data_IF_947489927245
#
_entry.id   IF_947489927245
#
_cell.length_a   1.000
_cell.length_b   1.000
_cell.length_c   1.000
_cell.angle_alpha   90.00
_cell.angle_beta   90.00
_cell.angle_gamma   90.00
#
_symmetry.space_group_name_H-M   'P 1'
#
loop_
_entity.id
_entity.type
_entity.pdbx_description
1 polymer ?
#
# COMPACT_ATOMS: atom_id res chain seq x y z
N UNK A 1 17.03 -12.62 -21.78
CA UNK A 1 17.56 -13.44 -22.23
C UNK A 1 16.80 -14.88 -22.01
N UNK A 2 15.96 -15.13 -20.53
CA UNK A 2 15.28 -16.42 -20.22
C UNK A 2 13.64 -16.59 -21.20
N UNK A 3 13.72 -15.91 -22.07
CA UNK A 3 12.67 -15.73 -23.05
C UNK A 3 11.02 -15.96 -21.96
N UNK A 4 10.96 -15.53 -21.16
CA UNK A 4 9.96 -15.79 -20.22
C UNK A 4 8.75 -14.92 -20.63
N UNK A 5 9.10 -13.62 -21.06
CA UNK A 5 8.30 -12.61 -21.84
C UNK A 5 8.39 -12.42 -23.08
N UNK A 6 6.95 -13.03 -23.62
CA UNK A 6 6.55 -13.01 -25.76
C UNK A 6 5.47 -12.10 -25.52
N UNK A 7 5.23 -12.14 -26.96
CA UNK A 7 4.41 -11.04 -27.27
C UNK A 7 2.74 -11.51 -26.97
N UNK A 8 2.77 -12.72 -26.87
CA UNK A 8 1.54 -13.70 -26.41
C UNK A 8 1.26 -14.15 -24.84
N UNK A 9 2.20 -14.13 -23.95
CA UNK A 9 2.48 -15.09 -22.88
C UNK A 9 3.49 -14.23 -21.86
N UNK A 10 3.12 -13.99 -20.56
CA UNK A 10 3.75 -13.24 -19.80
C UNK A 10 4.17 -14.46 -18.76
N UNK A 11 5.44 -14.70 -18.84
CA UNK A 11 6.14 -16.35 -17.65
C UNK A 11 6.57 -15.18 -16.54
N UNK A 12 6.76 -13.62 -16.17
CA UNK A 12 7.50 -13.02 -15.81
C UNK A 12 6.48 -12.87 -14.43
N UNK A 13 6.38 -12.50 -13.13
CA UNK A 13 5.90 -11.77 -12.24
C UNK A 13 6.45 -11.77 -11.16
N UNK A 14 5.64 -10.75 -10.33
CA UNK A 14 6.65 -9.51 -9.01
C UNK A 14 5.46 -9.87 -8.30
N UNK A 15 5.56 -10.67 -7.18
CA UNK A 15 4.59 -10.71 -5.67
C UNK A 15 5.05 -9.64 -4.61
N UNK A 16 4.22 -8.63 -4.76
CA UNK A 16 3.86 -7.74 -4.05
C UNK A 16 3.34 -7.76 -2.70
N UNK A 17 4.36 -7.21 -1.28
CA UNK A 17 4.29 -7.42 -0.48
C UNK A 17 3.28 -6.97 0.50
N UNK A 18 2.32 -5.65 -0.32
CA UNK A 18 1.20 -5.40 0.47
C UNK A 18 -0.10 -5.35 -1.02
N UNK A 19 -0.88 -5.96 -0.71
CA UNK A 19 -2.75 -6.26 -1.18
C UNK A 19 -2.62 -4.81 -2.42
N UNK A 20 -2.26 -3.63 -1.63
CA UNK A 20 -2.79 -2.54 -2.80
C UNK A 20 -2.20 -2.16 -3.40
N UNK A 21 -0.76 -2.37 -3.49
CA UNK A 21 0.47 -2.57 -4.14
C UNK A 21 0.48 -2.04 -6.07
N UNK A 22 -0.25 -3.38 -6.20
CA UNK A 22 -0.15 -3.77 -7.70
C UNK A 22 -1.45 -2.16 -8.16
N UNK A 23 -2.16 -1.90 -7.63
CA UNK A 23 -3.35 -1.62 -7.99
C UNK A 23 -2.81 0.45 -8.20
N UNK A 24 -2.26 0.29 -6.94
CA UNK A 24 -1.38 1.98 -6.59
C UNK A 24 -0.14 2.13 -7.95
N UNK A 25 0.30 0.76 -8.66
CA UNK A 25 1.09 0.65 -9.65
C UNK A 25 0.75 1.01 -10.85
N UNK A 26 -0.72 0.37 -10.92
CA UNK A 26 -1.23 0.36 -11.74
C UNK A 26 -1.78 1.73 -12.28
N UNK A 27 -2.07 2.46 -11.34
CA UNK A 27 -3.14 3.80 -11.43
C UNK A 27 -1.69 5.16 -11.59
N UNK A 28 -0.62 4.56 -11.45
CA UNK A 28 0.66 5.31 -11.56
C UNK A 28 0.99 6.40 -10.28
N UNK A 29 0.51 5.51 -9.37
CA UNK A 29 1.12 5.99 -7.90
C UNK A 29 2.55 5.60 -7.31
N UNK A 30 3.00 6.32 -8.33
CA UNK A 30 4.64 6.60 -8.13
C UNK A 30 5.10 7.95 -7.92
N UNK A 31 6.47 8.31 -7.44
CA UNK A 31 6.90 9.24 -7.05
C UNK A 31 7.09 10.08 -8.70
N UNK A 32 6.56 11.45 -9.01
CA UNK A 32 7.08 12.12 -10.39
C UNK A 32 8.48 12.38 -10.08
N UNK A 33 9.07 13.13 -11.37
CA UNK A 33 10.38 12.88 -11.94
C UNK A 33 11.36 14.03 -10.77
N UNK A 34 10.45 14.34 -10.22
CA UNK A 34 10.69 15.55 -9.19
C UNK A 34 10.25 15.25 -7.33
N UNK A 35 9.53 13.99 -7.45
CA UNK A 35 9.07 13.51 -6.05
C UNK A 35 9.96 12.66 -5.50
N UNK A 36 10.36 12.11 -4.18
CA UNK A 36 10.66 11.57 -3.33
C UNK A 36 10.31 9.89 -3.53
N UNK A 37 10.94 9.31 -3.39
CA UNK A 37 10.58 7.59 -2.71
C UNK A 37 10.34 7.93 -1.40
N UNK A 38 9.64 6.39 -0.71
CA UNK A 38 9.82 6.23 0.86
C UNK A 38 10.93 6.61 1.43
N UNK A 39 12.10 6.16 1.04
CA UNK A 39 12.89 5.81 1.35
C UNK A 39 14.03 7.39 1.81
N UNK A 40 13.75 7.99 0.43
CA UNK A 40 14.07 9.35 0.62
C UNK A 40 13.05 10.37 1.52
N UNK A 41 12.15 10.13 1.85
CA UNK A 41 11.18 10.70 2.52
C UNK A 41 11.62 10.57 3.75
N UNK A 42 11.94 9.59 4.40
CA UNK A 42 12.25 9.22 5.84
C UNK A 42 13.75 9.90 5.61
N UNK A 43 14.54 9.80 4.77
CA UNK A 43 15.99 10.27 5.25
C UNK A 43 15.98 11.90 5.11
N UNK A 44 15.29 12.88 4.11
CA UNK A 44 14.33 14.00 4.42
C UNK A 44 13.71 14.88 5.64
N UNK A 45 13.11 13.54 6.06
CA UNK A 45 12.16 13.82 7.00
C UNK A 45 13.61 13.96 8.45
N UNK A 46 14.46 13.10 8.52
CA UNK A 46 15.44 12.90 9.72
C UNK A 46 16.47 13.88 9.54
N UNK A 47 16.77 14.40 8.29
CA UNK A 47 17.36 15.71 7.86
C UNK A 47 16.75 17.05 8.34
N UNK A 48 15.68 17.27 8.46
CA UNK A 48 14.78 18.53 9.52
C UNK A 48 14.11 18.83 7.83
N UNK A 49 14.31 18.47 6.61
CA UNK A 49 13.69 19.32 5.43
C UNK A 49 12.19 19.04 5.21
N UNK A 50 11.63 18.08 5.93
CA UNK A 50 10.30 18.23 6.20
C UNK A 50 9.22 18.39 7.12
N UNK A 51 8.61 19.52 7.16
CA UNK A 51 7.59 19.98 8.17
C UNK A 51 6.64 18.81 8.35
N UNK A 52 6.07 18.45 7.45
CA UNK A 52 4.64 17.51 7.71
C UNK A 52 4.98 15.99 6.66
N UNK A 53 4.44 15.44 7.34
CA UNK A 53 4.22 13.59 6.43
C UNK A 53 3.08 13.27 7.17
N UNK A 54 2.46 12.90 6.17
CA UNK A 54 1.14 11.81 5.75
C UNK A 54 1.53 10.55 6.21
N UNK A 55 1.15 9.75 7.44
CA UNK A 55 0.99 8.15 7.24
C UNK A 55 -0.44 7.62 7.19
N UNK A 56 -0.33 7.08 5.56
CA UNK A 56 -1.68 6.47 5.43
C UNK A 56 -1.37 4.72 5.48
N UNK A 57 -1.83 4.36 6.28
CA UNK A 57 -1.33 2.75 6.21
C UNK A 57 -0.04 2.43 6.86
N UNK A 58 0.73 3.04 6.94
CA UNK A 58 2.41 3.19 7.03
C UNK A 58 2.31 2.52 8.60
N UNK A 59 2.59 1.22 8.57
CA UNK A 59 3.33 1.18 9.85
C UNK A 59 4.58 -0.05 9.89
N UNK A 60 5.09 0.45 9.05
CA UNK A 60 6.95 0.38 8.91
C UNK A 60 7.79 0.44 9.98
N UNK A 61 8.78 -0.04 10.51
CA UNK A 61 9.41 0.70 11.99
C UNK A 61 10.09 1.69 11.68
N UNK A 62 10.47 1.91 10.44
CA UNK A 62 11.83 2.75 10.03
C UNK A 62 10.86 4.16 10.42
N UNK A 63 9.60 4.67 10.33
CA UNK A 63 8.39 5.51 10.57
C UNK A 63 9.17 6.36 12.17
N UNK A 64 9.38 4.84 13.03
CA UNK A 64 9.96 5.14 14.58
C UNK A 64 11.39 5.84 14.54
N UNK A 65 11.56 6.35 13.41
CA UNK A 65 12.97 7.66 13.20
C UNK A 65 12.61 8.96 13.20
N UNK A 66 11.01 8.96 12.94
CA UNK A 66 10.59 10.23 12.65
C UNK A 66 10.16 11.38 13.42
N UNK A 67 10.96 12.06 13.76
CA UNK A 67 10.98 13.07 14.87
C UNK A 67 10.84 14.57 14.74
N UNK A 68 11.02 15.04 13.47
CA UNK A 68 11.48 16.52 13.62
C UNK A 68 9.86 17.08 12.51
N UNK A 69 9.27 16.38 11.30
CA UNK A 69 8.14 16.54 10.77
C UNK A 69 6.98 16.14 11.64
N UNK A 70 5.87 17.40 11.18
CA UNK A 70 4.29 16.68 12.05
C UNK A 70 3.63 16.03 11.24
N UNK A 71 3.83 14.84 12.00
CA UNK A 71 3.17 13.85 11.48
C UNK A 71 1.51 12.92 11.83
N UNK A 72 0.85 13.41 10.62
CA UNK A 72 -0.37 12.71 10.94
C UNK A 72 -0.50 11.35 10.03
N UNK A 73 -1.22 10.58 11.28
CA UNK A 73 -1.53 8.99 11.01
C UNK A 73 -2.55 8.89 10.80
N UNK A 74 -2.86 8.11 9.40
CA UNK A 74 -4.09 7.53 9.25
C UNK A 74 -4.35 6.06 9.04
N UNK A 75 -5.20 5.61 9.86
CA UNK A 75 -5.25 3.87 10.16
C UNK A 75 -6.34 3.29 10.94
N UNK A 76 -6.41 2.02 10.89
CA UNK A 76 -7.52 1.29 11.86
C UNK A 76 -6.62 0.51 13.16
N UNK A 77 -5.52 0.79 13.03
CA UNK A 77 -4.87 0.21 14.58
C UNK A 77 -3.76 0.98 14.84
N UNK A 78 -3.67 0.79 16.41
CA UNK A 78 -2.76 1.49 17.07
C UNK A 78 -1.45 1.02 17.13
N UNK A 79 -0.81 0.98 15.94
CA UNK A 79 1.11 0.47 15.31
C UNK A 79 1.56 1.51 15.60
N UNK A 80 2.79 1.12 15.01
CA UNK A 80 3.79 1.93 15.10
C UNK A 80 3.92 3.71 14.86
N UNK A 81 3.14 3.78 13.43
CA UNK A 81 2.75 5.00 13.02
C UNK A 81 1.72 5.89 13.91
N UNK A 82 0.41 5.17 14.72
CA UNK A 82 -0.09 5.72 15.84
C UNK A 82 0.59 6.48 16.76
N UNK A 83 1.85 5.79 17.19
CA UNK A 83 2.84 5.90 18.67
C UNK A 83 3.45 7.11 18.30
N UNK A 84 4.06 7.54 17.20
CA UNK A 84 4.47 8.70 16.82
C UNK A 84 3.72 10.19 16.15
N UNK A 85 2.56 9.78 16.15
CA UNK A 85 1.17 10.60 15.07
C UNK A 85 1.36 11.79 16.32
N UNK A 86 1.40 13.25 15.82
CA UNK A 86 0.83 14.39 16.31
C UNK A 86 -0.88 14.18 16.21
N UNK A 87 -1.21 13.34 15.19
CA UNK A 87 -2.62 13.31 14.98
C UNK A 87 -2.99 12.33 14.09
N UNK A 88 -4.02 11.31 14.99
CA UNK A 88 -4.57 10.35 14.27
C UNK A 88 -5.83 10.59 13.66
N UNK A 89 -5.82 9.95 12.52
CA UNK A 89 -7.30 10.18 11.76
C UNK A 89 -7.64 8.90 11.66
N UNK A 90 -8.78 8.26 12.19
CA UNK A 90 -9.18 7.01 12.73
C UNK A 90 -9.70 6.39 11.04
N UNK A 91 -8.95 5.42 10.24
CA UNK A 91 -9.12 4.95 9.43
C UNK A 91 -10.09 3.47 9.41
N UNK A 92 -10.97 2.73 8.24
CA UNK A 92 -11.57 2.29 8.08
C UNK A 92 -10.57 0.75 7.83
N UNK A 93 -10.84 -0.31 8.27
CA UNK A 93 -10.21 -1.49 8.54
C UNK A 93 -10.69 -2.20 7.03
N UNK A 94 -9.95 -3.19 6.44
CA UNK A 94 -10.31 -3.94 4.43
C UNK A 94 -11.77 -4.52 4.74
N UNK A 95 -12.07 -5.17 6.24
CA UNK A 95 -13.74 -5.31 5.96
C UNK A 95 -14.81 -4.54 6.42
N UNK A 96 -14.45 -2.93 7.02
CA UNK A 96 -15.07 -1.62 6.88
C UNK A 96 -15.75 -0.81 6.14
N UNK A 97 -14.85 -1.22 4.58
CA UNK A 97 -14.59 -0.52 3.67
C UNK A 97 -14.92 -1.13 2.09
N UNK A 98 -15.80 -0.53 1.14
CA UNK A 98 -15.61 -1.51 -0.05
C UNK A 98 -14.40 -0.28 -0.86
N UNK A 99 -13.72 -1.78 -1.67
CA UNK A 99 -12.33 -0.94 -2.30
C UNK A 99 -12.02 -1.90 -3.47
N UNK A 100 -11.34 -1.42 -4.31
CA UNK A 100 -11.00 -2.08 -5.86
C UNK A 100 -9.31 -2.49 -5.10
N UNK A 101 -9.23 -3.92 -5.86
CA UNK A 101 -7.97 -4.32 -5.58
C UNK A 101 -7.55 -4.75 -6.72
N UNK A 102 -6.50 -4.91 -7.34
CA UNK A 102 -5.78 -5.31 -8.34
C UNK A 102 -4.77 -6.45 -7.96
N UNK A 103 -4.87 -8.08 -8.84
CA UNK A 103 -4.31 -8.68 -8.28
C UNK A 103 -3.19 -8.97 -8.85
N UNK A 104 -2.33 -9.95 -9.03
CA UNK A 104 -0.45 -9.99 -9.11
C UNK A 104 -0.39 -10.39 -11.02
N UNK A 105 -1.85 -10.70 -10.90
CA UNK A 105 -2.36 -10.81 -12.59
C UNK A 105 -3.05 -9.71 -13.42
N UNK A 106 -3.25 -8.31 -12.46
CA UNK A 106 -3.84 -7.41 -13.51
C UNK A 106 -5.18 -7.41 -12.88
N UNK A 107 -5.45 -8.41 -12.71
CA UNK A 107 -7.44 -8.35 -12.51
C UNK A 107 -7.89 -7.54 -11.56
N UNK A 108 -8.48 -6.41 -11.63
CA UNK A 108 -9.44 -5.83 -10.70
C UNK A 108 -10.83 -6.39 -10.33
N UNK A 109 -10.73 -6.26 -9.08
CA UNK A 109 -11.85 -6.98 -7.85
C UNK A 109 -11.97 -6.41 -6.99
N UNK A 110 -13.40 -6.02 -6.71
CA UNK A 110 -14.24 -5.46 -5.40
C UNK A 110 -14.69 -5.76 -4.29
N UNK A 111 -13.63 -5.30 -3.58
CA UNK A 111 -14.30 -5.75 -1.83
C UNK A 111 -15.52 -5.06 -1.44
N UNK A 112 -16.28 -5.74 -0.99
CA UNK A 112 -17.52 -5.15 -0.66
C UNK A 112 -17.14 -5.27 1.03
N UNK A 113 -17.80 -4.36 1.40
CA UNK A 113 -18.14 -3.69 3.47
C UNK A 113 -18.97 -5.17 3.59
N UNK A 114 -18.17 -5.54 4.97
CA UNK A 114 -18.99 -6.37 5.29
C UNK A 114 -19.24 -6.38 6.89
N UNK A 115 -19.00 -5.10 7.31
CA UNK A 115 -19.75 -4.23 8.52
C UNK A 115 -18.62 -3.01 9.09
N UNK A 116 -19.45 -2.51 9.52
CA UNK A 116 -19.35 -0.99 9.71
C UNK A 116 -18.12 -0.93 10.77
N UNK A 117 -17.67 0.55 10.28
CA UNK A 117 -16.24 1.15 10.86
C UNK A 117 -16.99 1.03 12.31
N UNK A 118 -16.06 1.10 13.41
CA UNK A 118 -16.30 1.51 15.18
C UNK A 118 -15.89 3.15 15.21
N UNK A 119 -16.47 3.51 15.89
CA UNK A 119 -16.81 4.67 16.26
C UNK A 119 -16.26 5.92 15.35
N UNK A 120 -15.55 6.62 15.26
CA UNK A 120 -15.31 7.48 14.47
C UNK A 120 -14.57 7.10 13.07
N UNK A 121 -14.31 6.23 13.02
CA UNK A 121 -13.26 5.73 11.58
C UNK A 121 -14.24 5.64 10.40
N UNK A 122 -13.41 6.31 9.77
CA UNK A 122 -13.75 6.15 8.27
C UNK A 122 -13.18 6.05 7.04
N UNK A 123 -13.70 5.59 5.96
CA UNK A 123 -13.34 5.33 5.02
C UNK A 123 -12.12 6.15 4.35
N UNK A 124 -10.88 5.83 3.59
CA UNK A 124 -9.77 6.76 3.63
C UNK A 124 -10.26 7.97 2.52
N UNK A 125 -10.75 7.45 1.87
CA UNK A 125 -11.29 8.28 0.46
C UNK A 125 -12.55 9.50 1.13
N UNK A 126 -13.10 9.39 2.28
CA UNK A 126 -14.07 10.13 2.89
C UNK A 126 -13.01 11.45 3.97
N UNK A 127 -12.36 10.34 4.84
CA UNK A 127 -11.02 11.35 5.09
C UNK A 127 -10.42 12.42 4.35
N UNK A 128 -10.13 11.88 2.82
CA UNK A 128 -9.26 12.70 1.98
C UNK A 128 -9.94 13.76 1.53
N UNK A 129 -11.34 13.67 1.05
CA UNK A 129 -12.13 14.23 0.48
C UNK A 129 -12.92 15.65 1.43
N UNK A 130 -12.87 14.96 2.68
CA UNK A 130 -13.09 16.10 3.82
C UNK A 130 -12.03 16.72 3.61
N UNK A 131 -10.47 16.77 3.68
CA UNK A 131 -9.40 17.04 4.13
C UNK A 131 -8.86 18.04 2.91
N UNK A 132 -9.63 17.67 1.86
CA UNK A 132 -9.66 18.60 0.18
C UNK A 132 -10.07 19.67 0.37
N UNK A 133 -11.29 19.88 1.15
CA UNK A 133 -12.02 21.33 1.62
C UNK A 133 -11.48 21.95 1.93
N UNK A 134 -10.78 22.10 3.09
CA UNK A 134 -9.48 22.63 3.71
C UNK A 134 -8.07 23.31 3.07
N UNK A 135 -7.81 22.21 2.75
CA UNK A 135 -6.70 22.92 1.12
C UNK A 135 -7.26 23.41 0.20
N UNK A 136 -7.83 24.24 0.35
CA UNK A 136 -9.01 24.72 -0.91
C UNK A 136 -8.65 23.94 -2.06
N UNK A 137 -8.83 23.12 -2.04
CA UNK A 137 -8.19 21.91 -3.65
C UNK A 137 -9.61 20.67 -3.50
N UNK A 138 -11.00 21.16 -3.56
CA UNK A 138 -11.87 20.52 -3.41
C UNK A 138 -11.97 19.07 -4.32
N UNK A 139 -11.87 18.19 -3.86
CA UNK A 139 -11.89 16.64 -5.07
C UNK A 139 -13.39 16.51 -5.34
N UNK A 140 -13.65 15.93 -6.91
CA UNK A 140 -14.74 16.24 -7.42
C UNK A 140 -15.47 15.05 -7.05
N UNK A 141 -15.68 14.47 -6.37
CA UNK A 141 -16.41 13.77 -5.80
C UNK A 141 -17.10 13.69 -4.50
N UNK A 142 -18.53 13.24 -4.44
CA UNK A 142 -18.81 12.89 -2.72
C UNK A 142 -19.43 11.77 -2.07
N UNK A 143 -19.25 11.08 -3.09
CA UNK A 143 -19.77 9.91 -2.84
C UNK A 143 -18.79 8.99 -3.41
N UNK A 144 -18.92 7.17 -3.05
CA UNK A 144 -18.23 5.89 -3.62
C UNK A 144 -18.28 5.61 -5.42
N UNK A 145 -19.64 6.31 -5.70
CA UNK A 145 -19.52 6.09 -7.09
C UNK A 145 -19.14 6.78 -7.83
N UNK A 146 -19.28 7.97 -7.54
CA UNK A 146 -18.70 8.93 -7.94
C UNK A 146 -17.18 8.86 -8.12
N UNK A 147 -16.68 8.72 -7.39
CA UNK A 147 -15.49 8.36 -7.27
C UNK A 147 -15.05 7.38 -7.96
N UNK A 148 -15.82 6.35 -8.19
CA UNK A 148 -15.18 5.24 -8.88
C UNK A 148 -15.35 5.25 -10.50
N UNK A 149 -16.97 6.12 -10.80
CA UNK A 149 -16.72 6.98 -12.35
C UNK A 149 -15.49 7.46 -12.44
N UNK A 150 -14.91 8.30 -11.86
CA UNK A 150 -13.94 8.97 -11.75
C UNK A 150 -12.58 8.39 -12.13
N UNK A 151 -12.37 7.33 -11.52
CA UNK A 151 -11.53 6.41 -11.66
C UNK A 151 -11.35 5.73 -12.84
N UNK A 152 -13.01 4.98 -13.20
CA UNK A 152 -13.01 4.48 -14.47
C UNK A 152 -12.75 5.44 -15.68
N UNK A 153 -13.10 6.68 -15.48
CA UNK A 153 -12.66 7.51 -17.02
C UNK A 153 -11.20 7.62 -16.90
N UNK A 154 -10.51 8.20 -15.94
CA UNK A 154 -9.01 7.81 -15.73
C UNK A 154 -8.43 6.25 -16.14
N UNK A 155 -8.77 5.48 -15.50
CA UNK A 155 -8.16 3.72 -15.82
C UNK A 155 -9.10 3.05 -15.97
N UNK A 156 -9.78 3.16 -17.65
CA UNK A 156 -11.20 2.59 -17.86
C UNK A 156 -10.81 0.78 -17.68
N UNK A 157 -9.35 0.46 -18.06
CA UNK A 157 -9.38 -1.38 -17.60
C UNK A 157 -9.64 -1.72 -16.18
N UNK A 158 -9.94 -0.49 -15.37
CA UNK A 158 -10.10 -1.19 -13.63
C UNK A 158 -11.78 -1.35 -13.78
N UNK A 159 -12.43 -0.83 -14.77
CA UNK A 159 -14.10 -0.78 -14.93
C UNK A 159 -14.22 -2.15 -15.54
N UNK A 160 -13.18 -3.17 -15.46
CA UNK A 160 -13.74 -4.73 -16.28
C UNK A 160 -13.16 -5.29 -15.15
N UNK A 161 -13.66 -5.66 -14.07
CA UNK A 161 -13.83 -6.48 -13.14
C UNK A 161 -14.00 -7.99 -13.17
N UNK A 162 -12.81 -8.41 -12.50
CA UNK A 162 -12.54 -9.93 -12.72
C UNK A 162 -12.18 -10.61 -14.04
N UNK A 163 -11.75 -9.14 -14.98
CA UNK A 163 -11.52 -9.24 -16.41
C UNK A 163 -9.82 -9.25 -15.88
N UNK A 164 -9.18 -10.31 -17.41
CA UNK A 164 -7.47 -9.85 -17.12
C UNK A 164 -7.70 -9.03 -18.51
N UNK A 165 -7.29 -7.89 -18.56
CA UNK A 165 -6.82 -7.67 -20.26
C UNK A 165 -5.20 -7.45 -20.28
N UNK A 166 -5.25 -7.80 -21.90
CA UNK A 166 -3.96 -8.14 -22.17
C UNK A 166 -3.16 -6.48 -22.19
N UNK A 167 -1.98 -6.30 -21.02
CA UNK A 167 -1.42 -4.81 -21.50
C UNK A 167 -0.14 -5.13 -22.91
N UNK A 168 -0.36 -3.75 -23.78
CA UNK A 168 0.69 -4.05 -24.48
C UNK A 168 1.98 -3.90 -23.66
N UNK A 169 2.74 -4.61 -23.45
CA UNK A 169 4.39 -4.26 -23.80
C UNK A 169 5.13 -3.38 -24.01
N UNK A 170 5.92 -2.29 -23.18
CA UNK A 170 6.73 -1.47 -23.61
C UNK A 170 8.17 -1.80 -23.43
N UNK A 171 9.19 -0.95 -23.26
CA UNK A 171 10.29 -1.03 -23.04
C UNK A 171 10.70 -1.16 -21.31
N UNK A 172 10.73 -2.45 -20.87
CA UNK A 172 10.68 -2.52 -19.47
C UNK A 172 12.18 -3.00 -19.38
N UNK A 173 12.25 -2.41 -17.66
CA UNK A 173 13.88 -2.93 -17.41
C UNK A 173 14.85 -2.02 -17.79
N UNK A 174 16.20 -2.27 -17.34
CA UNK A 174 17.25 -1.38 -17.77
C UNK A 174 18.47 -2.19 -18.22
N UNK A 175 19.09 -2.44 -19.03
CA UNK A 175 20.55 -2.90 -18.96
C UNK A 175 21.35 -2.90 -17.99
N UNK A 176 21.81 -3.87 -17.34
CA UNK A 176 22.41 -3.37 -15.80
C UNK A 176 23.60 -4.80 -15.91
N UNK A 177 24.52 -4.82 -15.03
CA UNK A 177 25.23 -5.96 -14.79
C UNK A 177 24.39 -7.20 -13.61
N UNK A 178 24.60 -8.22 -13.71
CA UNK A 178 24.01 -9.03 -12.86
C UNK A 178 25.02 -9.36 -11.70
N UNK A 179 24.47 -8.66 -10.30
CA UNK A 179 25.53 -9.12 -9.31
C UNK A 179 25.44 -10.41 -8.85
N UNK A 180 26.40 -11.04 -7.98
CA UNK A 180 26.42 -11.98 -7.40
C UNK A 180 26.23 -11.83 -6.23
N UNK A 181 25.07 -11.82 -5.70
CA UNK A 181 24.26 -11.45 -4.48
C UNK A 181 23.50 -12.24 -4.22
N UNK A 182 23.33 -12.89 -3.23
CA UNK A 182 22.48 -13.74 -2.70
C UNK A 182 20.85 -13.75 -2.79
N UNK A 183 20.21 -14.15 -3.28
CA UNK A 183 18.86 -13.93 -3.23
C UNK A 183 18.22 -14.59 -1.93
N UNK A 184 18.15 -13.01 -1.08
CA UNK A 184 16.91 -13.81 0.03
C UNK A 184 15.23 -13.22 -0.54
N UNK A 185 15.19 -14.11 0.26
CA UNK A 185 13.44 -14.09 0.55
C UNK A 185 13.38 -12.54 1.27
N UNK A 186 12.54 -11.83 0.37
CA UNK A 186 11.96 -10.45 0.68
C UNK A 186 10.84 -10.78 1.69
N UNK A 187 10.19 -12.06 2.13
CA UNK A 187 9.19 -12.40 3.17
C UNK A 187 10.15 -12.67 4.58
N UNK A 188 9.97 -12.17 5.44
CA UNK A 188 10.78 -12.93 6.64
C UNK A 188 10.04 -13.60 7.36
N UNK A 189 8.60 -13.52 7.46
CA UNK A 189 7.46 -14.18 8.41
C UNK A 189 6.16 -14.10 7.24
N UNK A 190 5.26 -14.92 7.97
CA UNK A 190 3.71 -15.04 7.05
C UNK A 190 2.78 -14.54 8.44
N UNK A 191 3.25 -14.70 9.72
CA UNK A 191 2.70 -14.57 10.61
C UNK A 191 2.22 -13.46 10.95
N UNK A 192 2.89 -12.43 11.17
CA UNK A 192 3.29 -10.69 11.63
C UNK A 192 3.12 -9.74 10.52
N UNK A 193 2.65 -9.89 9.02
CA UNK A 193 2.70 -9.18 8.07
C UNK A 193 1.78 -7.88 7.74
N UNK A 194 0.70 -7.43 9.11
CA UNK A 194 0.14 -6.49 8.99
C UNK A 194 -0.45 -5.80 10.34
N UNK A 195 -0.94 -4.61 10.47
CA UNK A 195 -0.56 -4.40 12.27
C UNK A 195 -1.97 -5.25 12.72
N UNK A 196 -3.31 -5.77 11.88
CA UNK A 196 -4.44 -6.71 12.49
C UNK A 196 -3.20 -7.94 12.87
N UNK A 197 -2.51 -8.58 12.05
CA UNK A 197 -1.59 -9.89 12.41
C UNK A 197 -0.62 -9.74 13.90
N UNK A 198 0.04 -8.59 13.71
CA UNK A 198 0.50 -8.07 14.72
C UNK A 198 -0.14 -7.69 16.22
N UNK A 199 -1.51 -7.63 16.54
CA UNK A 199 -2.03 -7.48 17.43
C UNK A 199 -2.72 -8.88 17.74
N UNK A 200 -2.61 -9.66 17.36
CA UNK A 200 -2.84 -11.62 17.20
C UNK A 200 -2.01 -11.91 18.16
N UNK A 201 -2.39 -12.49 19.59
CA UNK A 201 -1.58 -13.34 20.20
C UNK A 201 -1.08 -14.86 19.65
N UNK A 202 -2.42 -15.17 19.07
CA UNK A 202 -2.20 -16.30 18.42
C UNK A 202 -1.27 -16.59 16.88
N UNK A 203 -1.02 -15.51 15.79
CA UNK A 203 -0.12 -14.98 15.04
C UNK A 203 1.74 -14.81 16.04
N UNK A 204 1.44 -14.47 16.79
CA UNK A 204 2.42 -13.92 17.84
C UNK A 204 3.25 -15.62 18.22
N UNK A 205 1.79 -16.22 18.37
CA UNK A 205 2.70 -17.75 19.06
C UNK A 205 3.46 -19.01 17.61
N UNK A 206 2.37 -18.11 16.44
CA UNK A 206 3.20 -19.17 15.07
C UNK A 206 4.15 -18.62 15.07
N UNK A 207 4.36 -16.92 15.09
CA UNK A 207 5.67 -16.82 14.82
C UNK A 207 7.08 -17.29 15.44
N UNK A 208 6.62 -17.15 17.01
CA UNK A 208 7.41 -17.63 17.82
C UNK A 208 8.17 -19.03 17.76
N UNK A 209 6.93 -20.01 17.56
CA UNK A 209 6.96 -21.84 17.30
C UNK A 209 8.02 -21.92 15.98
N UNK A 210 8.03 -20.89 14.71
CA UNK A 210 8.10 -20.85 13.50
C UNK A 210 9.77 -20.92 13.83
N UNK A 211 10.04 -20.01 14.57
CA UNK A 211 11.46 -19.26 14.67
C UNK A 211 11.89 -20.33 15.52
N UNK A 212 11.92 -21.12 16.22
CA UNK A 212 12.18 -22.20 17.20
C UNK A 212 12.27 -23.50 16.36
N UNK A 213 11.62 -23.71 15.17
CA UNK A 213 11.87 -25.01 14.28
C UNK A 213 13.19 -24.67 13.38
N UNK A 214 13.14 -23.57 12.82
CA UNK A 214 14.13 -23.10 12.02
C UNK A 214 15.59 -23.16 12.87
N UNK A 215 15.67 -22.66 14.53
CA UNK A 215 16.58 -22.47 15.05
C UNK A 215 17.02 -23.87 15.59
N UNK A 216 16.21 -24.98 15.18
CA UNK A 216 16.62 -26.45 15.68
C UNK A 216 17.05 -27.47 14.62
N UNK A 217 17.13 -27.03 13.41
CA UNK A 217 17.48 -27.45 11.89
C UNK A 217 19.00 -26.86 11.46
#
# INVERSE_FOLDING_TARGET
YLGVVKKEWNGFNILQTSAGRTGALDIGFIPSKKGLNAKQIFSKADEGDLSFIWLMGVDNKDVLKLKKPFVVYQGHHGDVGAHIADVILPGAAYTEKSATYVNTEGRPQLAKQATFPPGDAKEDWKIIRAFSDYVKNKLPFDDLESLRNKLYDEFPHLGDIDEIKKARWSKFGTKGKIDNIELKSSIENFYNTCSISRTSETMAICLNNNINKIAAE
#
